data_IF_003282099238
#
_entry.id   IF_003282099238
#
_cell.length_a   1.000
_cell.length_b   1.000
_cell.length_c   1.000
_cell.angle_alpha   90.00
_cell.angle_beta   90.00
_cell.angle_gamma   90.00
#
_symmetry.space_group_name_H-M   'P 1'
#
loop_
_entity.id
_entity.type
_entity.pdbx_description
1 polymer ?
#
# COMPACT_ATOMS: atom_id res chain seq x y z
N UNK A 1 31.89 5.42 25.30
CA UNK A 1 32.66 5.44 26.43
C UNK A 1 32.13 5.70 27.33
N UNK A 2 31.31 5.24 28.23
CA UNK A 2 30.56 5.56 29.23
C UNK A 2 31.45 6.18 30.36
N UNK A 3 31.14 7.42 30.25
CA UNK A 3 31.94 8.61 31.35
C UNK A 3 32.46 8.13 32.35
N UNK A 4 31.21 7.27 33.34
CA UNK A 4 31.32 6.45 34.46
C UNK A 4 32.10 5.53 34.80
N UNK A 5 32.12 4.31 33.81
CA UNK A 5 32.94 3.02 34.31
C UNK A 5 33.86 2.89 33.34
N UNK A 6 34.13 3.65 31.82
CA UNK A 6 35.03 3.72 31.21
C UNK A 6 35.66 2.48 30.03
N UNK A 7 34.32 1.75 30.26
CA UNK A 7 33.84 0.80 29.35
C UNK A 7 33.80 1.02 28.21
N UNK A 8 34.26 -0.32 27.49
CA UNK A 8 33.83 -0.22 25.74
C UNK A 8 33.02 -1.18 25.77
N UNK A 9 31.44 -1.19 25.49
CA UNK A 9 30.50 -1.79 24.43
C UNK A 9 30.76 -1.63 23.02
N UNK A 10 30.38 -2.91 22.38
CA UNK A 10 30.15 -3.18 21.19
C UNK A 10 28.93 -2.84 20.78
N UNK A 11 28.53 -1.22 20.31
CA UNK A 11 27.12 -1.08 19.57
C UNK A 11 26.93 -2.23 18.77
N UNK A 12 27.34 -1.65 17.57
CA UNK A 12 26.72 -2.75 16.44
C UNK A 12 27.69 -2.30 14.94
N UNK A 13 27.58 -2.62 13.97
CA UNK A 13 28.70 -2.59 12.71
C UNK A 13 28.20 -1.37 12.14
N UNK A 14 28.95 -0.53 11.28
CA UNK A 14 28.94 0.57 10.62
C UNK A 14 28.26 -0.16 9.60
N UNK A 15 27.33 0.13 8.65
CA UNK A 15 26.73 -0.75 7.62
C UNK A 15 26.31 0.76 6.82
N UNK A 16 26.35 1.82 6.69
CA UNK A 16 26.67 3.25 6.11
C UNK A 16 26.43 3.09 4.93
N UNK A 17 28.25 2.88 4.83
CA UNK A 17 28.70 2.26 3.32
C UNK A 17 28.13 1.46 2.49
N UNK A 18 28.14 0.33 2.71
CA UNK A 18 27.22 -0.68 2.08
C UNK A 18 25.93 -0.25 1.47
N UNK A 19 25.14 0.29 2.49
CA UNK A 19 24.24 0.53 2.00
C UNK A 19 23.62 2.03 1.23
N UNK A 20 24.96 2.78 1.14
CA UNK A 20 25.06 3.89 -0.56
C UNK A 20 25.19 3.08 -1.33
N UNK A 21 25.95 2.06 -1.29
CA UNK A 21 26.58 1.16 -2.35
C UNK A 21 25.24 1.04 -3.59
N UNK A 22 24.44 0.28 -2.21
CA UNK A 22 23.22 -0.24 -2.68
C UNK A 22 21.87 0.65 -3.55
N UNK A 23 21.88 1.58 -2.85
CA UNK A 23 21.32 2.50 -3.13
C UNK A 23 21.47 3.51 -4.68
N UNK A 24 22.31 3.51 -4.35
CA UNK A 24 23.26 4.15 -5.90
C UNK A 24 22.63 2.99 -6.98
N UNK A 25 23.20 1.73 -6.91
CA UNK A 25 23.07 0.54 -7.60
C UNK A 25 21.71 0.58 -7.69
N UNK A 26 20.84 0.35 -6.96
CA UNK A 26 19.20 0.82 -7.16
C UNK A 26 18.72 1.53 -7.82
N UNK A 27 18.74 3.28 -7.62
CA UNK A 27 18.95 4.57 -8.39
C UNK A 27 19.11 4.57 -9.71
N UNK A 28 20.59 3.60 -10.02
CA UNK A 28 20.55 3.30 -11.50
C UNK A 28 20.17 2.88 -12.40
N UNK A 29 19.97 1.40 -11.24
CA UNK A 29 18.87 0.66 -12.10
C UNK A 29 17.47 1.15 -12.74
N UNK A 30 17.38 1.88 -11.81
CA UNK A 30 15.43 2.31 -11.73
C UNK A 30 15.37 3.32 -12.99
N UNK A 31 16.51 4.17 -12.67
CA UNK A 31 16.70 5.68 -13.50
C UNK A 31 16.92 4.98 -14.96
N UNK A 32 18.39 3.61 -15.70
CA UNK A 32 18.21 3.07 -16.84
C UNK A 32 16.94 2.52 -17.27
N UNK A 33 16.43 1.42 -16.97
CA UNK A 33 14.99 1.38 -17.11
C UNK A 33 13.66 2.37 -17.49
N UNK A 34 13.60 2.41 -16.05
CA UNK A 34 12.35 3.78 -16.38
C UNK A 34 12.16 5.43 -16.55
N UNK A 35 13.64 5.64 -16.75
CA UNK A 35 13.58 7.02 -17.24
C UNK A 35 13.47 8.13 -16.52
N UNK A 36 12.92 9.21 -16.73
CA UNK A 36 12.24 9.78 -16.07
C UNK A 36 11.41 9.63 -15.26
N UNK A 37 11.03 8.81 -15.31
CA UNK A 37 9.40 8.37 -15.04
C UNK A 37 9.71 7.51 -13.52
N UNK A 38 11.10 6.51 -13.50
CA UNK A 38 11.84 6.44 -12.58
C UNK A 38 12.55 7.32 -11.76
N UNK A 39 13.13 8.50 -12.40
CA UNK A 39 13.29 9.40 -11.34
C UNK A 39 12.27 10.06 -10.54
N UNK A 40 11.23 10.05 -11.07
CA UNK A 40 9.39 10.54 -10.36
C UNK A 40 9.45 9.97 -9.20
N UNK A 41 9.65 8.40 -9.66
CA UNK A 41 9.13 7.41 -8.96
C UNK A 41 9.84 6.88 -7.15
N UNK A 42 11.20 7.40 -7.56
CA UNK A 42 12.17 7.83 -6.59
C UNK A 42 11.99 9.18 -5.89
N UNK A 43 11.49 10.16 -6.44
CA UNK A 43 11.33 10.96 -5.77
C UNK A 43 9.93 10.83 -5.07
N UNK A 44 9.14 10.08 -5.32
CA UNK A 44 7.78 10.32 -4.60
C UNK A 44 8.02 8.88 -3.49
N UNK A 45 8.88 7.77 -3.61
CA UNK A 45 9.32 7.29 -2.81
C UNK A 45 9.57 7.96 -1.49
N UNK A 46 11.09 8.69 -1.78
CA UNK A 46 11.55 9.74 -0.51
C UNK A 46 10.66 10.65 0.07
N UNK A 47 9.75 11.12 -0.53
CA UNK A 47 7.98 11.99 -0.54
C UNK A 47 7.36 10.99 1.09
N UNK A 48 6.82 9.75 0.39
CA UNK A 48 6.37 9.14 1.28
C UNK A 48 7.09 9.30 2.81
N UNK A 49 8.52 8.56 2.59
CA UNK A 49 9.21 8.40 3.98
C UNK A 49 9.39 9.92 4.49
N UNK A 50 9.09 11.24 3.73
CA UNK A 50 9.11 12.21 4.76
C UNK A 50 7.92 12.58 5.29
N UNK A 51 6.98 11.99 4.41
CA UNK A 51 5.50 12.00 5.04
C UNK A 51 5.71 11.61 6.44
N UNK A 52 6.04 10.23 6.56
CA UNK A 52 5.77 9.33 7.66
C UNK A 52 6.80 9.94 8.81
N UNK A 53 8.14 10.64 8.37
CA UNK A 53 8.88 10.83 9.62
C UNK A 53 8.47 12.45 10.26
N UNK A 54 8.53 13.01 9.18
CA UNK A 54 8.00 14.68 9.28
C UNK A 54 6.54 15.07 9.86
N UNK A 55 5.47 14.02 9.20
CA UNK A 55 4.14 14.26 9.81
C UNK A 55 3.55 12.92 10.37
N UNK A 56 3.62 11.63 9.92
CA UNK A 56 2.66 11.31 10.97
C UNK A 56 3.63 10.63 12.39
N UNK A 57 4.89 10.77 12.61
CA UNK A 57 5.83 10.48 13.86
C UNK A 57 5.04 11.83 14.65
N UNK A 58 5.33 12.71 14.38
CA UNK A 58 5.44 13.90 15.42
C UNK A 58 4.05 14.05 15.34
N UNK A 59 2.98 13.87 14.50
CA UNK A 59 1.40 14.30 14.61
C UNK A 59 0.82 13.23 15.65
N UNK A 60 1.22 11.98 15.48
CA UNK A 60 1.31 11.01 16.63
C UNK A 60 2.26 11.28 18.31
N UNK A 61 3.18 11.20 18.01
CA UNK A 61 3.62 11.78 19.61
C UNK A 61 3.06 13.36 19.89
N UNK A 62 2.83 13.92 19.71
CA UNK A 62 1.53 14.99 19.65
C UNK A 62 0.25 14.48 20.80
N UNK A 63 -0.15 13.40 20.34
CA UNK A 63 -1.03 12.72 20.91
C UNK A 63 -2.20 13.04 19.60
N UNK A 64 -1.99 12.93 18.51
CA UNK A 64 -3.54 12.92 17.62
C UNK A 64 -3.64 11.50 17.33
N UNK A 65 -4.86 11.33 16.88
CA UNK A 65 -5.54 10.26 16.58
C UNK A 65 -4.98 9.36 15.88
N UNK A 66 -4.26 8.04 15.56
CA UNK A 66 -3.09 7.59 15.12
C UNK A 66 -3.97 6.84 13.97
N UNK A 67 -5.07 6.65 13.79
CA UNK A 67 -5.82 5.98 12.97
C UNK A 67 -6.18 7.50 11.47
N UNK A 68 -6.74 8.44 11.87
CA UNK A 68 -6.98 9.78 11.63
C UNK A 68 -5.49 9.97 10.94
N UNK A 69 -4.84 9.89 11.60
CA UNK A 69 -3.19 10.56 10.85
C UNK A 69 -2.81 9.64 10.13
N UNK A 70 -2.85 8.80 9.93
CA UNK A 70 -2.76 7.90 9.07
C UNK A 70 -3.55 7.79 7.93
N UNK A 71 -4.98 7.74 8.06
CA UNK A 71 -5.61 8.21 6.87
C UNK A 71 -5.36 9.31 5.72
N UNK A 72 -5.48 10.51 7.03
CA UNK A 72 -4.90 11.78 6.29
C UNK A 72 -3.31 11.25 5.55
N UNK A 73 -2.07 11.17 6.04
CA UNK A 73 -1.24 10.49 5.42
C UNK A 73 -1.28 9.67 4.26
N UNK A 74 -2.09 8.79 4.68
CA UNK A 74 -2.17 7.60 2.86
C UNK A 74 -2.96 8.27 1.83
N UNK A 75 -3.77 9.52 2.40
CA UNK A 75 -4.31 10.36 1.06
C UNK A 75 -3.41 11.01 0.32
N UNK A 76 -2.77 11.81 1.29
CA UNK A 76 -1.66 13.11 0.91
C UNK A 76 -0.70 12.05 0.30
N UNK A 77 -0.33 10.95 0.56
CA UNK A 77 0.53 9.91 -0.07
C UNK A 77 0.44 9.90 -1.63
N UNK A 78 -1.21 9.19 -1.41
CA UNK A 78 -1.74 8.68 -3.14
C UNK A 78 -1.92 9.54 -3.61
N UNK A 79 -2.43 11.36 -3.21
CA UNK A 79 -2.35 12.60 -4.03
C UNK A 79 -1.04 12.79 -4.60
N UNK A 80 -0.22 12.94 -3.89
CA UNK A 80 1.24 13.23 -4.36
C UNK A 80 1.93 12.66 -5.10
N UNK A 81 2.00 10.86 -5.06
CA UNK A 81 2.72 9.89 -5.67
C UNK A 81 2.03 10.03 -6.77
N UNK A 82 1.07 10.07 -7.19
CA UNK A 82 0.07 9.67 -8.00
C UNK A 82 0.44 10.94 -8.85
N UNK A 83 0.14 11.76 -8.75
CA UNK A 83 0.31 12.91 -9.78
C UNK A 83 1.31 13.60 -10.10
N UNK A 84 2.64 13.13 -9.13
CA UNK A 84 3.75 13.25 -9.43
C UNK A 84 4.93 12.34 -10.61
N UNK A 85 4.09 10.85 -10.20
CA UNK A 85 4.48 10.08 -11.28
C UNK A 85 4.06 9.91 -12.54
N UNK A 86 2.34 10.08 -12.57
CA UNK A 86 2.01 9.77 -14.01
C UNK A 86 1.16 11.20 -14.34
N UNK A 87 1.29 12.36 -13.73
CA UNK A 87 0.97 13.68 -14.16
C UNK A 87 -0.76 13.69 -14.11
N UNK A 88 -0.66 15.44 -14.39
CA UNK A 88 -2.12 15.38 -14.31
C UNK A 88 -3.20 15.06 -14.87
N UNK A 89 -3.61 14.03 -15.11
CA UNK A 89 -4.97 13.48 -16.26
C UNK A 89 -5.46 12.74 -15.90
N UNK A 90 -6.90 12.65 -16.56
CA UNK A 90 -8.07 12.34 -16.07
C UNK A 90 -8.18 10.82 -15.20
N UNK A 91 -7.01 10.23 -16.19
CA UNK A 91 -6.95 8.78 -15.36
C UNK A 91 -6.12 8.72 -14.03
N UNK A 92 -5.08 9.77 -13.98
CA UNK A 92 -4.69 9.79 -12.63
C UNK A 92 -5.58 9.98 -11.59
N UNK A 93 -6.57 10.75 -12.04
CA UNK A 93 -7.95 11.24 -10.97
C UNK A 93 -8.73 9.97 -10.47
N UNK A 94 -8.78 9.43 -11.73
CA UNK A 94 -9.79 8.22 -11.67
C UNK A 94 -9.31 7.30 -10.48
N UNK A 95 -7.79 7.35 -11.00
CA UNK A 95 -6.90 6.01 -9.98
C UNK A 95 -6.78 6.28 -8.54
N UNK A 96 -6.47 8.02 -8.31
CA UNK A 96 -6.59 8.37 -7.05
C UNK A 96 -7.94 7.85 -6.45
N UNK A 97 -9.12 8.53 -7.29
CA UNK A 97 -10.61 8.45 -6.75
C UNK A 97 -10.60 7.08 -6.21
N UNK A 98 -10.30 5.93 -7.30
CA UNK A 98 -10.48 4.42 -6.81
C UNK A 98 -9.97 4.09 -5.44
N UNK A 99 -8.32 4.56 -5.30
CA UNK A 99 -7.51 4.45 -4.27
C UNK A 99 -8.15 4.88 -3.28
N UNK A 100 -8.73 6.11 -2.84
CA UNK A 100 -9.33 6.48 -1.65
C UNK A 100 -10.26 5.80 -0.98
N UNK A 101 -11.45 5.55 -2.12
CA UNK A 101 -12.75 4.71 -1.85
C UNK A 101 -12.02 3.39 -1.49
N UNK A 102 -11.35 2.52 -2.05
CA UNK A 102 -10.67 1.09 -1.51
C UNK A 102 -9.82 1.54 -0.35
N UNK A 103 -8.82 2.41 -0.10
CA UNK A 103 -8.51 2.47 1.20
C UNK A 103 -9.73 3.04 2.32
N UNK A 104 -10.59 3.44 2.24
CA UNK A 104 -11.64 3.88 2.93
C UNK A 104 -12.74 2.29 3.40
N UNK A 105 -12.42 1.41 2.08
CA UNK A 105 -13.11 0.50 2.36
C UNK A 105 -12.18 -0.31 3.29
N UNK A 106 -10.90 -0.67 3.16
CA UNK A 106 -9.62 -1.12 3.86
C UNK A 106 -10.10 -0.90 5.14
N UNK A 107 -10.20 0.47 5.49
CA UNK A 107 -10.23 1.11 6.93
C UNK A 107 -11.41 0.50 7.60
N UNK A 108 -12.00 0.78 7.26
CA UNK A 108 -13.82 0.16 7.19
C UNK A 108 -13.36 -1.31 8.06
N UNK A 109 -13.83 -1.86 6.59
CA UNK A 109 -13.04 -3.61 7.28
C UNK A 109 -12.08 -4.13 8.46
N UNK A 110 -10.78 -3.23 8.27
CA UNK A 110 -9.88 -3.59 9.09
C UNK A 110 -10.76 -2.91 10.39
N UNK A 111 -10.74 -1.57 10.87
CA UNK A 111 -11.72 -1.65 12.07
C UNK A 111 -12.74 -2.04 12.38
N UNK A 112 -13.70 -3.12 11.93
CA UNK A 112 -14.10 -4.12 12.04
C UNK A 112 -13.97 -4.92 12.90
N UNK A 113 -12.78 -5.58 12.15
CA UNK A 113 -12.38 -6.94 12.81
C UNK A 113 -11.24 -6.58 13.14
N UNK A 114 -10.57 -5.59 13.97
CA UNK A 114 -9.66 -5.45 15.03
C UNK A 114 -10.63 -5.30 15.93
N UNK A 115 -11.59 -4.78 16.19
CA UNK A 115 -12.19 -4.77 17.10
C UNK A 115 -13.11 -6.10 17.80
N UNK A 116 -13.04 -6.91 16.15
CA UNK A 116 -13.95 -8.20 16.63
C UNK A 116 -12.94 -9.24 17.50
N UNK A 117 -11.52 -8.67 16.83
CA UNK A 117 -9.98 -9.84 16.95
C UNK A 117 -9.93 -9.59 18.81
N UNK A 118 -10.38 -7.99 19.33
CA UNK A 118 -9.78 -7.77 20.25
C UNK A 118 -8.32 -7.23 20.40
N UNK A 119 -7.63 -6.93 19.42
CA UNK A 119 -6.38 -6.69 19.36
C UNK A 119 -5.78 -5.88 20.27
N UNK A 120 -4.76 -6.00 21.15
CA UNK A 120 -4.18 -5.08 22.40
C UNK A 120 -3.47 -3.93 21.44
N UNK A 121 -2.94 -4.05 20.28
CA UNK A 121 -1.93 -3.36 19.67
C UNK A 121 -0.20 -3.88 19.85
N UNK A 122 -0.04 -4.61 20.73
CA UNK A 122 1.62 -5.39 21.25
C UNK A 122 1.58 -6.22 20.84
N UNK A 123 1.70 -5.88 18.84
CA UNK A 123 1.58 -7.34 18.07
C UNK A 123 3.60 -7.08 17.79
N UNK A 124 4.34 -6.24 18.14
CA UNK A 124 5.80 -6.23 17.81
C UNK A 124 6.51 -5.99 19.19
N UNK A 125 7.75 -6.35 19.29
CA UNK A 125 8.81 -5.99 20.54
C UNK A 125 8.61 -4.15 21.34
N UNK A 126 8.63 -3.36 19.67
CA UNK A 126 8.83 -1.68 19.93
C UNK A 126 7.41 -1.67 20.17
N UNK A 127 6.35 -2.13 20.25
CA UNK A 127 4.92 -1.57 20.97
C UNK A 127 5.00 -2.05 22.05
N UNK A 128 5.88 -2.73 22.78
CA UNK A 128 5.94 -3.13 24.19
C UNK A 128 6.45 -2.04 24.58
N UNK A 129 7.86 -1.17 24.19
CA UNK A 129 8.57 -0.40 24.39
C UNK A 129 8.16 1.02 24.37
N UNK A 130 7.36 1.30 23.25
CA UNK A 130 7.07 2.50 23.29
C UNK A 130 6.06 3.53 24.02
N UNK A 131 4.91 2.67 24.84
CA UNK A 131 4.23 3.48 25.72
C UNK A 131 5.16 4.09 27.30
N UNK A 132 6.27 3.06 27.05
CA UNK A 132 7.36 3.81 27.83
C UNK A 132 8.30 4.91 27.70
N UNK A 133 8.28 5.24 26.33
CA UNK A 133 8.92 6.29 25.95
C UNK A 133 8.59 7.83 25.44
N UNK A 134 6.67 7.26 25.26
CA UNK A 134 6.23 8.30 24.63
C UNK A 134 4.53 7.92 25.80
N UNK A 135 4.32 8.90 26.52
CA UNK A 135 3.30 8.58 27.50
C UNK A 135 1.98 8.91 27.16
N UNK A 136 0.68 8.06 27.00
CA UNK A 136 -0.63 8.02 26.38
C UNK A 136 -0.75 7.82 24.74
N UNK A 137 0.62 7.15 24.73
CA UNK A 137 0.11 6.80 22.99
C UNK A 137 -0.64 5.62 22.58
N UNK A 138 -1.36 5.78 21.75
CA UNK A 138 -2.45 4.75 20.97
C UNK A 138 -1.59 3.47 20.63
N UNK A 139 -0.86 2.69 20.38
CA UNK A 139 -0.45 1.72 20.30
C UNK A 139 -1.26 0.74 19.47
N UNK A 140 -2.18 0.67 19.61
CA UNK A 140 -3.42 0.22 19.08
C UNK A 140 -3.38 0.72 17.83
N UNK A 141 -4.15 2.04 17.91
CA UNK A 141 -4.70 2.74 16.76
C UNK A 141 -3.24 2.91 16.24
N UNK A 142 -1.76 3.06 16.34
CA UNK A 142 -1.09 2.84 15.69
C UNK A 142 -0.79 1.59 14.63
N UNK A 143 -0.94 0.77 15.28
CA UNK A 143 -1.38 -0.84 14.49
C UNK A 143 -1.95 -1.04 13.24
N UNK A 144 -3.16 -0.14 13.53
CA UNK A 144 -4.51 0.18 12.41
C UNK A 144 -4.32 1.24 11.76
N UNK A 145 -3.71 2.08 11.87
CA UNK A 145 -2.68 3.15 11.10
C UNK A 145 -1.70 2.89 9.93
N UNK A 146 -1.01 1.60 10.68
CA UNK A 146 0.15 1.14 9.82
C UNK A 146 -0.52 0.54 8.74
N UNK A 147 -1.75 -0.21 9.25
CA UNK A 147 -2.20 -1.06 8.24
C UNK A 147 -2.86 -0.37 6.82
N UNK A 148 -3.29 0.53 7.27
CA UNK A 148 -4.04 1.37 6.13
C UNK A 148 -2.75 2.04 5.27
N UNK A 149 -1.61 2.53 6.50
CA UNK A 149 -0.36 3.25 5.25
C UNK A 149 0.35 1.66 4.56
N UNK A 150 0.31 0.67 4.94
CA UNK A 150 0.62 -0.90 4.32
C UNK A 150 -0.09 -0.76 3.42
N UNK A 151 -1.24 -0.79 3.12
CA UNK A 151 -2.90 -1.17 2.01
C UNK A 151 -2.65 -0.11 0.79
N UNK A 152 -2.08 1.36 1.50
CA UNK A 152 -2.25 1.93 0.13
C UNK A 152 -0.94 1.73 -0.69
N UNK A 153 0.35 1.19 -0.52
CA UNK A 153 1.61 0.52 -1.37
C UNK A 153 1.06 -0.26 -2.51
N UNK A 154 0.02 -0.81 -2.08
CA UNK A 154 -0.60 -2.01 -3.12
C UNK A 154 -1.62 -1.14 -4.01
N UNK A 155 -2.72 -0.60 -3.38
CA UNK A 155 -3.69 0.17 -4.28
C UNK A 155 -3.06 0.94 -4.79
N UNK A 156 -2.42 1.81 -5.00
CA UNK A 156 -2.00 2.33 -5.98
C UNK A 156 -1.24 1.90 -7.26
N UNK A 157 -0.38 1.15 -7.21
CA UNK A 157 -0.13 -0.04 -8.19
C UNK A 157 -1.36 -0.68 -8.94
N UNK A 158 -2.52 -1.01 -7.96
CA UNK A 158 -3.54 -1.89 -8.74
C UNK A 158 -4.34 -0.58 -9.84
N UNK A 159 -4.86 0.56 -8.81
CA UNK A 159 -5.82 1.83 -9.24
C UNK A 159 -5.11 2.11 -10.44
N UNK A 160 -3.70 2.59 -10.74
CA UNK A 160 -3.18 2.99 -11.85
C UNK A 160 -3.08 2.04 -12.67
N UNK A 161 -2.55 0.61 -12.55
CA UNK A 161 -2.39 -0.49 -13.51
C UNK A 161 -3.78 -0.11 -14.36
N UNK A 162 -5.17 -0.46 -13.29
CA UNK A 162 -6.14 -0.53 -14.32
C UNK A 162 -6.75 0.36 -15.09
N UNK A 163 -6.51 1.65 -14.37
CA UNK A 163 -6.51 2.91 -14.94
C UNK A 163 -6.25 3.14 -16.37
N UNK A 164 -5.22 2.44 -16.22
CA UNK A 164 -4.13 2.61 -17.45
C UNK A 164 -4.73 0.69 -18.51
N UNK A 165 -4.91 0.47 -18.15
CA UNK A 165 -5.37 -1.12 -19.25
C UNK A 165 -6.73 -0.72 -19.40
N UNK A 166 -8.06 -0.15 -18.75
CA UNK A 166 -8.93 0.73 -19.41
C UNK A 166 -8.16 1.18 -20.59
N UNK A 167 -8.03 2.34 -20.36
CA UNK A 167 -7.83 3.60 -21.65
C UNK A 167 -6.95 2.56 -22.58
N UNK A 168 -6.46 2.05 -22.67
CA UNK A 168 -6.09 1.17 -23.62
C UNK A 168 -6.09 0.07 -24.47
N UNK A 169 -7.17 -0.05 -23.32
CA UNK A 169 -8.47 -0.96 -24.33
C UNK A 169 -9.47 -0.35 -25.31
N UNK A 170 -9.76 0.80 -24.35
CA UNK A 170 -10.77 1.30 -25.43
C UNK A 170 -9.59 2.46 -26.74
N UNK A 171 -8.74 2.65 -26.47
CA UNK A 171 -7.62 3.01 -27.77
C UNK A 171 -7.71 2.20 -29.08
N UNK A 172 -7.37 1.11 -28.47
CA UNK A 172 -7.04 0.28 -29.53
C UNK A 172 -8.32 -0.14 -29.93
N UNK A 173 -10.02 -0.41 -29.69
CA UNK A 173 -11.00 -1.10 -29.84
C UNK A 173 -12.25 0.04 -29.43
N UNK A 174 -11.96 0.84 -30.86
CA UNK A 174 -12.72 2.36 -30.36
C UNK A 174 -14.30 2.19 -30.40
N UNK A 175 -14.74 0.99 -30.71
CA UNK A 175 -16.10 0.53 -30.97
C UNK A 175 -16.71 -0.23 -29.79
N UNK A 176 -16.10 -0.58 -28.41
CA UNK A 176 -16.18 -0.75 -27.52
C UNK A 176 -17.41 -0.17 -26.71
N UNK A 177 -18.23 -0.83 -26.28
CA UNK A 177 -19.43 0.02 -25.07
C UNK A 177 -18.97 -0.30 -23.83
N UNK A 178 -19.18 0.75 -23.24
CA UNK A 178 -18.98 0.87 -21.81
C UNK A 178 -19.47 -0.29 -20.37
N UNK A 179 -20.12 -1.30 -21.38
CA UNK A 179 -20.49 -2.63 -20.70
C UNK A 179 -19.25 -3.36 -20.93
N UNK A 180 -18.85 -3.78 -22.54
CA UNK A 180 -17.57 -4.01 -22.96
C UNK A 180 -16.44 -3.92 -22.86
N UNK A 181 -15.92 -2.52 -22.42
CA UNK A 181 -14.72 -2.17 -21.98
C UNK A 181 -14.90 -2.92 -20.70
N UNK A 182 -15.65 -2.54 -20.00
CA UNK A 182 -15.58 -2.65 -18.49
C UNK A 182 -15.52 -4.39 -18.29
N UNK A 183 -16.15 -5.56 -18.96
CA UNK A 183 -16.34 -6.74 -18.82
C UNK A 183 -14.44 -7.37 -18.87
N UNK A 184 -13.81 -6.17 -20.59
CA UNK A 184 -12.70 -6.92 -20.72
C UNK A 184 -11.77 -6.21 -19.51
N UNK A 185 -11.88 -4.88 -19.22
CA UNK A 185 -10.79 -4.71 -18.21
C UNK A 185 -11.00 -5.31 -16.75
N UNK A 186 -11.70 -5.81 -16.32
CA UNK A 186 -12.29 -6.78 -15.16
C UNK A 186 -11.54 -8.02 -15.38
N UNK A 187 -11.61 -8.62 -16.45
CA UNK A 187 -10.88 -9.56 -17.01
C UNK A 187 -9.26 -9.68 -16.69
N UNK A 188 -9.07 -8.72 -17.57
CA UNK A 188 -7.14 -8.53 -17.63
C UNK A 188 -6.69 -8.31 -15.99
N UNK A 189 -7.54 -7.40 -15.17
CA UNK A 189 -6.90 -7.23 -14.06
C UNK A 189 -7.33 -8.38 -13.21
N UNK A 190 -8.04 -9.12 -13.11
CA UNK A 190 -8.74 -10.74 -12.68
C UNK A 190 -6.97 -11.47 -12.18
N UNK A 191 -6.48 -11.34 -13.52
CA UNK A 191 -5.01 -12.41 -13.33
C UNK A 191 -3.99 -11.46 -12.25
N UNK A 192 -3.71 -9.68 -12.80
CA UNK A 192 -2.87 -9.84 -11.82
C UNK A 192 -2.90 -9.69 -10.06
N UNK A 193 -4.51 -9.02 -9.69
CA UNK A 193 -4.51 -9.06 -8.27
C UNK A 193 -4.24 -10.65 -7.80
N UNK A 194 -4.43 -12.10 -8.18
CA UNK A 194 -4.14 -12.71 -7.56
C UNK A 194 -2.30 -13.21 -7.01
N UNK A 195 -1.35 -12.04 -8.63
CA UNK A 195 -0.37 -12.22 -8.46
C UNK A 195 -0.18 -11.09 -7.40
N UNK A 196 -0.45 -10.30 -6.88
CA UNK A 196 -0.60 -9.27 -5.90
C UNK A 196 -0.80 -9.63 -4.92
N UNK A 197 -1.95 -10.26 -4.49
CA UNK A 197 -2.14 -10.85 -3.24
C UNK A 197 -1.25 -11.51 -2.42
N UNK A 198 -0.25 -12.68 -3.53
CA UNK A 198 0.44 -13.29 -3.56
C UNK A 198 2.03 -13.08 -2.70
N UNK A 199 2.38 -12.12 -3.36
CA UNK A 199 3.67 -11.05 -3.62
C UNK A 199 3.70 -10.73 -2.38
N UNK A 200 2.69 -10.09 -1.81
CA UNK A 200 2.29 -9.52 -0.73
C UNK A 200 2.53 -10.45 0.51
N UNK A 201 1.77 -11.21 0.62
CA UNK A 201 1.66 -12.54 1.29
C UNK A 201 3.31 -13.11 1.93
N UNK A 202 3.92 -13.29 0.74
CA UNK A 202 5.60 -14.15 0.46
C UNK A 202 6.53 -13.24 1.64
N UNK A 203 5.71 -11.39 0.89
CA UNK A 203 6.85 -10.66 1.70
C UNK A 203 6.64 -11.05 3.01
N UNK A 204 5.32 -11.33 3.99
CA UNK A 204 5.45 -11.25 5.35
C UNK A 204 5.85 -12.69 5.56
N UNK A 205 5.62 -13.34 4.78
CA UNK A 205 5.83 -14.57 5.87
C UNK A 205 7.33 -14.75 5.35
N UNK A 206 8.23 -14.69 4.73
CA UNK A 206 9.46 -14.76 4.38
C UNK A 206 10.87 -13.53 4.91
N UNK A 207 9.85 -12.75 5.84
CA UNK A 207 10.35 -11.67 6.57
C UNK A 207 9.70 -12.39 7.88
N UNK A 208 8.88 -13.73 8.38
CA UNK A 208 8.35 -13.93 9.67
C UNK A 208 9.31 -14.99 10.05
N UNK A 209 9.93 -15.89 8.44
CA UNK A 209 11.01 -17.05 9.00
C UNK A 209 10.99 -17.62 10.04
N UNK A 210 12.47 -16.95 10.74
CA UNK A 210 12.63 -17.19 12.39
C UNK A 210 11.22 -17.14 13.24
N UNK A 211 10.35 -16.42 13.20
CA UNK A 211 9.11 -16.69 14.42
C UNK A 211 8.25 -18.02 13.84
N UNK A 212 8.57 -18.71 12.38
CA UNK A 212 7.60 -20.09 11.78
C UNK A 212 8.46 -20.96 12.70
N UNK A 213 10.37 -21.12 12.51
CA UNK A 213 10.18 -21.77 13.17
C UNK A 213 10.18 -21.76 14.43
N UNK A 214 10.35 -20.54 15.47
CA UNK A 214 10.17 -20.77 16.81
C UNK A 214 9.27 -21.70 17.03
N UNK A 215 7.94 -21.55 16.37
CA UNK A 215 7.09 -22.22 16.47
C UNK A 215 6.92 -23.78 16.37
N UNK A 216 7.44 -24.16 15.10
CA UNK A 216 7.90 -24.97 14.86
C UNK A 216 8.36 -26.01 15.69
N UNK A 217 9.45 -25.63 15.98
CA UNK A 217 10.46 -26.11 17.48
C UNK A 217 9.56 -25.80 18.89
N UNK A 218 8.90 -25.51 19.46
CA UNK A 218 8.10 -25.16 20.28
C UNK A 218 6.84 -26.12 20.21
N UNK A 219 6.42 -26.93 19.11
CA UNK A 219 5.57 -28.38 19.08
C UNK A 219 4.27 -27.22 19.24
N UNK A 220 4.32 -26.28 18.83
CA UNK A 220 2.84 -25.69 18.85
C UNK A 220 1.93 -26.00 17.75
N UNK A 221 0.50 -26.12 17.72
CA UNK A 221 -0.43 -26.68 16.86
C UNK A 221 -0.76 -25.28 15.94
N UNK A 222 -1.06 -25.15 14.37
CA UNK A 222 -1.22 -24.57 13.62
C UNK A 222 -1.96 -23.23 14.41
N UNK A 223 -2.98 -23.90 14.97
CA UNK A 223 -4.46 -23.19 15.53
C UNK A 223 -4.05 -22.11 16.74
N UNK A 224 -2.65 -22.83 17.61
CA UNK A 224 -2.43 -21.74 19.19
C UNK A 224 -1.52 -20.98 17.70
N UNK A 225 -0.65 -21.13 17.02
CA UNK A 225 0.25 -20.19 16.18
C UNK A 225 -0.58 -19.29 15.42
N UNK A 226 -2.12 -19.46 14.78
CA UNK A 226 -2.70 -18.41 14.35
C UNK A 226 -3.26 -17.54 15.25
N UNK A 227 -3.90 -18.39 16.34
CA UNK A 227 -4.30 -17.45 17.77
C UNK A 227 -3.50 -16.19 18.28
N UNK A 228 -2.11 -16.32 17.84
CA UNK A 228 -0.74 -16.02 18.64
C UNK A 228 -1.34 -14.34 17.75
N UNK A 229 -1.48 -13.24 18.95
CA UNK A 229 -1.94 -11.87 18.44
C UNK A 229 -0.87 -11.65 17.17
N UNK A 230 0.24 -11.67 17.54
CA UNK A 230 1.70 -11.33 15.94
C UNK A 230 1.27 -11.75 15.38
N UNK A 231 0.30 -13.36 14.65
CA UNK A 231 0.55 -13.55 13.83
C UNK A 231 -1.19 -13.56 13.56
N UNK A 232 -1.99 -13.26 14.11
CA UNK A 232 -3.55 -12.92 13.96
C UNK A 232 -3.75 -11.69 13.06
N UNK A 233 -2.71 -10.65 13.66
CA UNK A 233 -2.74 -9.30 13.21
C UNK A 233 -2.20 -9.49 11.80
N UNK A 234 -1.27 -10.27 11.28
CA UNK A 234 -0.81 -10.51 10.04
C UNK A 234 -2.15 -11.19 9.15
N UNK A 235 -2.34 -11.84 9.79
CA UNK A 235 -3.69 -12.51 9.23
C UNK A 235 -4.60 -11.68 8.58
N UNK A 236 -5.10 -10.94 9.89
CA UNK A 236 -6.23 -9.45 9.68
C UNK A 236 -5.73 -8.27 8.57
N UNK A 237 -4.78 -8.16 8.80
CA UNK A 237 -3.96 -6.86 7.84
C UNK A 237 -3.58 -7.86 6.63
N UNK A 238 -3.17 -8.84 6.17
CA UNK A 238 -3.03 -9.37 4.74
C UNK A 238 -4.40 -9.49 4.26
N UNK A 239 -5.57 -10.07 5.07
CA UNK A 239 -7.09 -10.72 4.54
C UNK A 239 -7.97 -8.93 3.85
N UNK A 240 -7.91 -8.18 5.40
CA UNK A 240 -8.29 -6.90 5.36
C UNK A 240 -7.92 -5.93 3.90
N UNK A 241 -6.58 -5.91 3.55
CA UNK A 241 -5.62 -5.45 2.73
C UNK A 241 -6.38 -5.53 1.55
N UNK A 242 -6.18 -6.83 1.45
CA UNK A 242 -6.76 -7.80 -0.17
C UNK A 242 -8.02 -8.00 -0.18
N UNK A 243 -8.78 -7.89 0.73
CA UNK A 243 -10.55 -6.69 0.34
C UNK A 243 -10.87 -6.36 -0.23
N UNK A 244 -9.59 -4.94 0.00
CA UNK A 244 -9.75 -3.58 -0.56
C UNK A 244 -8.92 -4.10 -1.93
N UNK A 245 -7.95 -4.06 -2.29
CA UNK A 245 -6.80 -4.65 -3.51
C UNK A 245 -8.20 -5.22 -4.31
N UNK A 246 -8.84 -6.45 -4.05
CA UNK A 246 -9.99 -6.82 -4.81
C UNK A 246 -11.01 -5.94 -5.39
N UNK A 247 -11.37 -5.12 -3.89
CA UNK A 247 -12.28 -4.12 -4.50
C UNK A 247 -12.23 -2.88 -5.03
N UNK A 248 -10.94 -2.56 -5.31
CA UNK A 248 -10.18 -1.92 -5.69
C UNK A 248 -10.60 -1.82 -7.50
N UNK A 249 -10.48 -2.52 -7.96
CA UNK A 249 -9.93 -3.10 -9.42
C UNK A 249 -11.41 -3.04 -9.87
N UNK A 250 -12.48 -3.53 -9.64
CA UNK A 250 -13.83 -3.33 -10.50
C UNK A 250 -14.37 -1.96 -9.76
N UNK A 251 -14.03 -1.29 -9.27
CA UNK A 251 -14.50 0.19 -8.43
C UNK A 251 -13.43 0.80 -9.77
N UNK A 252 -12.21 0.79 -9.97
CA UNK A 252 -11.13 1.77 -10.96
C UNK A 252 -11.64 1.46 -12.41
N UNK A 253 -12.08 0.33 -12.90
CA UNK A 253 -12.85 -0.21 -14.59
C UNK A 253 -13.42 0.33 -14.73
N UNK A 254 -14.84 0.35 -13.34
CA UNK A 254 -16.02 0.97 -13.45
C UNK A 254 -15.68 3.00 -13.59
N UNK A 255 -15.07 3.35 -13.03
CA UNK A 255 -14.72 5.02 -12.98
C UNK A 255 -14.42 5.29 -14.08
N UNK A 256 -13.29 4.49 -14.61
CA UNK A 256 -12.53 4.59 -15.95
C UNK A 256 -13.40 4.50 -17.07
N UNK A 257 -14.14 3.43 -17.30
CA UNK A 257 -14.76 2.96 -18.13
C UNK A 257 -15.86 3.45 -18.43
N UNK A 258 -16.66 4.32 -17.21
CA UNK A 258 -17.71 5.67 -17.19
C UNK A 258 -17.10 6.73 -17.83
N UNK A 259 -16.06 7.22 -17.63
CA UNK A 259 -15.48 7.97 -17.67
C UNK A 259 -14.83 8.69 -19.13
N UNK A 260 -14.33 7.31 -20.05
CA UNK A 260 -13.61 7.38 -21.20
C UNK A 260 -15.37 7.24 -21.93
N UNK A 261 -16.15 7.31 -22.01
CA UNK A 261 -17.51 6.85 -22.85
C UNK A 261 -17.62 7.93 -23.81
N UNK A 262 -17.27 7.45 -24.95
CA UNK A 262 -17.44 8.40 -26.04
C UNK A 262 -18.85 8.54 -26.46
N UNK A 263 -19.43 9.94 -26.71
CA UNK A 263 -20.59 10.21 -27.41
C UNK A 263 -20.68 8.94 -28.53
N UNK A 264 -21.95 8.85 -28.61
CA UNK A 264 -22.05 7.99 -29.70
C UNK A 264 -21.74 9.03 -30.90
N UNK A 265 -20.79 8.78 -31.73
CA UNK A 265 -20.56 10.18 -32.95
C UNK A 265 -21.75 9.24 -33.97
N UNK A 266 -22.29 10.02 -34.18
CA UNK A 266 -23.28 9.92 -35.76
C UNK A 266 -23.06 8.91 -37.05
N UNK A 267 -23.18 8.29 -37.03
CA UNK A 267 -22.93 7.67 -38.67
C UNK A 267 -22.88 8.60 -39.24
N UNK A 268 -21.93 8.90 -39.97
CA UNK A 268 -21.70 9.51 -40.82
C UNK A 268 -22.12 8.79 -42.34
N UNK A 269 -23.55 8.17 -42.63
CA UNK A 269 -23.69 8.19 -43.69
C UNK A 269 -22.96 8.38 -44.99
N UNK A 270 -22.29 7.65 -45.97
CA UNK A 270 -21.78 8.10 -46.99
C UNK A 270 -22.88 8.93 -47.74
N UNK A 271 -22.79 10.40 -48.57
CA UNK A 271 -23.29 10.65 -49.38
C UNK A 271 -23.63 10.12 -51.14
N UNK A 272 -24.54 9.47 -51.17
CA UNK A 272 -24.40 8.49 -52.60
C UNK A 272 -24.56 10.02 -53.42
N UNK A 273 -23.82 10.78 -54.43
CA UNK A 273 -23.85 11.05 -55.55
C UNK A 273 -22.89 10.40 -56.61
#
# INVERSE_FOLDING_TARGET
MDPLTGSYHYEDRERLNSLWWLLALFVVIVVAFARFRGALALVAMAGTVLILIKFVAPSVLDGNDPVLVCAVAASAIAFFSLYLTHGANIMTTVALTGTLIALALTLAISSVFFELAKFSGFASEEAFILPYLAEGLDVRGLLLGGTIIAALGALDDVTITQAATVLELKTQSGGLSTKELMASGLRVGREHIASTVNTLLLAYVGSSIPLLLLFAVSDQTLSEVANSELIAVEIVRTLCGSVGLVAALPLTTFLAAFLVRSPKGKTHEPDVE
#
